data_IF_353512417373
#
_entry.id   IF_353512417373
#
_cell.length_a   1.000
_cell.length_b   1.000
_cell.length_c   1.000
_cell.angle_alpha   90.00
_cell.angle_beta   90.00
_cell.angle_gamma   90.00
#
_symmetry.space_group_name_H-M   'P 1'
#
loop_
_entity.id
_entity.type
_entity.pdbx_description
1 polymer ?
#
# COMPACT_ATOMS: atom_id res chain seq x y z
N UNK A 1 -33.87 6.05 -20.90
CA UNK A 1 -33.13 5.90 -19.97
C UNK A 1 -34.44 5.57 -19.22
N UNK A 2 -34.70 4.43 -19.08
CA UNK A 2 -36.39 3.56 -18.14
C UNK A 2 -35.30 2.69 -16.89
N UNK A 3 -35.24 3.34 -16.20
CA UNK A 3 -34.53 2.27 -14.78
C UNK A 3 -36.13 1.71 -14.10
N UNK A 4 -36.04 0.59 -14.18
CA UNK A 4 -37.12 -0.70 -13.31
C UNK A 4 -36.16 -1.30 -12.41
N UNK A 5 -36.25 -0.19 -11.07
CA UNK A 5 -35.33 -0.50 -10.04
C UNK A 5 -37.19 -1.73 -9.29
N UNK A 6 -36.44 -2.60 -8.96
CA UNK A 6 -36.95 -3.24 -8.45
C UNK A 6 -37.07 -3.98 -6.11
N UNK A 7 -38.20 -3.68 -5.80
CA UNK A 7 -37.80 -3.94 -4.60
C UNK A 7 -37.48 -4.68 -3.49
N UNK A 8 -36.79 -4.36 -2.48
CA UNK A 8 -36.85 -5.79 -1.31
C UNK A 8 -35.27 -5.10 0.06
N UNK A 9 -35.55 -5.30 0.85
CA UNK A 9 -36.43 -5.22 1.83
C UNK A 9 -35.56 -4.68 2.85
N UNK A 10 -36.60 -3.99 4.07
CA UNK A 10 -37.16 -4.72 4.90
C UNK A 10 -36.60 -4.29 6.50
N UNK A 11 -37.12 -3.54 7.42
CA UNK A 11 -37.27 -3.55 8.70
C UNK A 11 -36.51 -2.81 9.55
N UNK A 12 -36.46 -2.46 11.06
CA UNK A 12 -37.54 -1.87 11.64
C UNK A 12 -36.81 -1.48 13.15
N UNK A 13 -37.39 -0.53 13.30
CA UNK A 13 -36.71 -0.03 14.61
C UNK A 13 -37.23 0.99 15.32
N UNK A 14 -38.38 0.91 16.01
CA UNK A 14 -38.60 2.79 16.67
C UNK A 14 -38.63 2.72 17.92
N UNK A 15 -38.23 4.03 18.41
CA UNK A 15 -38.21 4.77 19.97
C UNK A 15 -36.92 4.28 20.47
N UNK A 16 -36.67 5.42 20.98
CA UNK A 16 -36.92 5.81 22.71
C UNK A 16 -36.43 7.25 22.50
N UNK A 17 -37.41 8.40 22.64
CA UNK A 17 -37.00 9.64 23.21
C UNK A 17 -36.35 9.31 25.05
N UNK A 18 -35.52 10.28 24.90
CA UNK A 18 -34.75 10.65 26.63
C UNK A 18 -34.25 11.84 26.55
N UNK A 19 -34.89 12.44 27.46
CA UNK A 19 -34.65 13.59 28.37
C UNK A 19 -33.08 14.30 28.73
N UNK A 20 -32.91 15.35 28.79
CA UNK A 20 -31.54 15.46 29.54
C UNK A 20 -31.79 15.89 31.18
N UNK A 21 -31.09 16.05 32.15
CA UNK A 21 -30.40 16.62 33.19
C UNK A 21 -29.16 16.55 33.18
N UNK A 22 -28.60 17.74 33.96
CA UNK A 22 -27.28 18.20 34.30
C UNK A 22 -26.88 17.64 35.39
N UNK A 23 -26.00 18.49 36.52
CA UNK A 23 -24.62 17.99 36.17
C UNK A 23 -24.24 18.00 37.99
N UNK A 24 -22.66 17.54 37.99
CA UNK A 24 -22.25 16.83 39.47
C UNK A 24 -20.53 16.58 39.18
N UNK A 25 -19.93 17.91 40.00
CA UNK A 25 -18.48 17.21 40.52
C UNK A 25 -17.75 16.24 39.92
N UNK A 26 -15.85 16.73 40.15
CA UNK A 26 -15.24 16.67 40.40
C UNK A 26 -14.80 14.35 40.95
N UNK A 27 -14.13 14.58 40.47
CA UNK A 27 -12.94 13.58 40.71
C UNK A 27 -11.29 13.82 39.99
N UNK A 28 -10.02 13.51 40.19
CA UNK A 28 -8.47 13.94 39.36
C UNK A 28 -8.37 12.57 38.94
N UNK A 29 -7.50 12.34 37.85
CA UNK A 29 -6.53 11.80 37.41
C UNK A 29 -6.24 10.05 38.02
N UNK A 30 -5.86 9.49 37.02
CA UNK A 30 -4.28 9.25 36.17
C UNK A 30 -4.88 9.24 35.01
N UNK A 31 -3.40 9.63 33.96
CA UNK A 31 -3.01 8.71 32.94
C UNK A 31 -2.86 7.83 32.39
N UNK A 32 -2.73 6.85 31.09
CA UNK A 32 -2.09 5.96 31.14
C UNK A 32 -0.58 6.43 30.08
N UNK A 33 0.24 5.38 30.38
CA UNK A 33 1.63 6.12 29.95
C UNK A 33 1.44 6.20 28.16
N UNK A 34 2.45 6.95 27.76
CA UNK A 34 3.41 6.96 26.67
C UNK A 34 3.61 5.40 25.80
N UNK A 35 3.17 5.09 25.25
CA UNK A 35 3.47 3.81 24.00
C UNK A 35 4.64 4.97 22.77
N UNK A 36 5.62 5.35 23.39
CA UNK A 36 6.40 5.78 22.49
C UNK A 36 7.05 4.65 22.22
N UNK A 37 7.41 4.61 20.65
CA UNK A 37 8.40 3.85 19.74
C UNK A 37 8.94 2.55 19.65
N UNK A 38 7.89 2.02 18.83
CA UNK A 38 9.10 1.66 17.57
C UNK A 38 8.04 1.37 16.84
N UNK A 39 7.87 2.26 15.52
CA UNK A 39 8.27 1.83 13.85
C UNK A 39 8.89 3.11 13.80
N UNK A 40 10.44 3.21 13.46
CA UNK A 40 10.71 4.43 13.44
C UNK A 40 10.87 3.50 11.89
N UNK A 41 10.61 4.88 10.76
CA UNK A 41 10.98 4.61 9.19
C UNK A 41 9.76 3.90 8.62
N UNK A 42 8.45 4.05 8.82
CA UNK A 42 7.44 4.42 7.50
C UNK A 42 8.11 5.73 6.75
N UNK A 43 9.19 5.45 6.13
CA UNK A 43 9.22 6.10 4.94
C UNK A 43 8.66 5.77 3.93
N UNK A 44 7.62 6.97 3.70
CA UNK A 44 6.52 6.56 2.85
C UNK A 44 6.73 6.53 1.61
N UNK A 45 6.33 4.62 1.89
CA UNK A 45 6.57 4.11 0.52
C UNK A 45 5.12 4.01 0.07
N UNK A 46 5.10 4.43 -0.98
CA UNK A 46 3.52 4.58 -1.78
C UNK A 46 2.97 3.16 -1.43
N UNK A 47 1.99 3.30 -1.65
CA UNK A 47 0.96 2.23 -1.24
C UNK A 47 0.70 1.37 -2.68
N UNK A 48 0.75 1.64 -3.67
CA UNK A 48 1.52 1.08 -4.62
C UNK A 48 2.29 0.13 -5.10
N UNK A 49 4.05 0.85 -4.14
CA UNK A 49 4.83 0.13 -4.23
C UNK A 49 5.16 -0.94 -2.96
N UNK A 50 4.70 -0.38 -2.13
CA UNK A 50 4.19 -1.30 -0.67
C UNK A 50 4.48 -2.89 -0.95
N UNK A 51 3.50 -2.89 -1.74
CA UNK A 51 3.38 -4.84 -2.34
C UNK A 51 4.58 -5.08 -3.31
N UNK A 52 5.22 -4.17 -3.50
CA UNK A 52 6.30 -4.80 -4.67
C UNK A 52 7.72 -5.63 -4.30
N UNK A 53 7.87 -4.40 -2.86
CA UNK A 53 9.20 -4.82 -2.28
C UNK A 53 8.95 -6.04 -1.37
N UNK A 54 10.43 -7.16 -1.52
CA UNK A 54 10.76 -8.53 -0.82
C UNK A 54 12.19 -8.36 0.12
N UNK A 55 12.36 -8.84 0.77
CA UNK A 55 14.03 -8.65 1.36
C UNK A 55 14.90 -10.06 1.03
N UNK A 56 15.39 -10.31 -0.67
CA UNK A 56 15.64 -11.59 -0.55
C UNK A 56 17.25 -11.61 -0.32
N UNK A 57 18.22 -12.71 0.23
CA UNK A 57 19.53 -12.70 0.59
C UNK A 57 20.11 -11.47 1.35
N UNK A 58 19.47 -10.85 1.77
CA UNK A 58 19.54 -9.26 2.63
C UNK A 58 19.78 -7.93 1.82
N UNK A 59 18.86 -8.22 0.90
CA UNK A 59 19.17 -6.85 -0.07
C UNK A 59 17.48 -7.00 -0.21
N UNK A 60 16.86 -5.41 -0.44
CA UNK A 60 15.53 -4.98 -1.05
C UNK A 60 15.70 -5.28 -2.41
N UNK A 61 14.62 -6.07 -2.54
CA UNK A 61 14.35 -6.35 -4.17
C UNK A 61 12.79 -5.82 -4.61
N UNK A 62 12.65 -5.32 -5.47
CA UNK A 62 11.49 -5.24 -6.00
C UNK A 62 10.79 -5.38 -7.32
N UNK A 63 9.78 -6.73 -7.37
CA UNK A 63 9.17 -7.13 -8.58
C UNK A 63 8.00 -6.98 -8.84
N UNK A 64 7.85 -5.93 -9.68
CA UNK A 64 6.64 -5.45 -10.39
C UNK A 64 5.97 -6.42 -11.48
N UNK A 65 4.98 -6.76 -11.20
CA UNK A 65 4.68 -7.98 -12.55
C UNK A 65 4.42 -6.95 -13.46
N UNK A 66 4.21 -7.89 -15.02
CA UNK A 66 4.00 -7.30 -16.39
C UNK A 66 4.18 -8.46 -16.90
N UNK A 67 2.96 -8.04 -18.39
CA UNK A 67 2.62 -8.98 -19.16
C UNK A 67 3.92 -9.22 -19.95
N UNK A 68 3.92 -10.17 -21.08
CA UNK A 68 4.87 -10.12 -22.55
C UNK A 68 3.57 -10.30 -23.13
N UNK A 69 4.56 -9.84 -24.97
CA UNK A 69 3.65 -9.94 -26.23
C UNK A 69 2.38 -10.56 -26.27
N UNK A 70 2.62 -12.00 -25.38
CA UNK A 70 1.55 -12.73 -25.71
C UNK A 70 0.57 -12.88 -24.81
N UNK A 71 0.82 -12.00 -23.52
CA UNK A 71 -0.07 -11.24 -22.02
C UNK A 71 0.16 -12.42 -20.98
N UNK A 72 1.65 -13.23 -21.15
CA UNK A 72 1.80 -14.17 -19.75
C UNK A 72 2.22 -13.33 -18.64
N UNK A 73 1.75 -13.42 -17.40
CA UNK A 73 2.23 -13.32 -16.31
C UNK A 73 4.01 -13.04 -16.11
N UNK A 74 4.60 -12.28 -15.99
CA UNK A 74 5.86 -11.76 -15.72
C UNK A 74 6.21 -10.82 -14.71
N UNK A 75 7.48 -10.62 -14.36
CA UNK A 75 7.92 -10.12 -13.58
C UNK A 75 9.16 -9.05 -13.79
N UNK A 76 9.48 -7.48 -13.81
CA UNK A 76 10.65 -7.19 -14.28
C UNK A 76 11.58 -6.90 -12.36
N UNK A 77 12.13 -7.28 -12.03
CA UNK A 77 13.22 -6.83 -10.94
C UNK A 77 13.84 -5.83 -10.40
N UNK A 78 14.04 -5.27 -10.08
CA UNK A 78 15.15 -4.01 -9.28
C UNK A 78 15.42 -4.57 -8.28
N UNK A 79 16.75 -4.26 -8.16
CA UNK A 79 17.30 -4.20 -6.71
C UNK A 79 18.46 -3.59 -6.97
N UNK A 80 19.07 -3.25 -5.87
CA UNK A 80 20.31 -2.62 -5.43
C UNK A 80 22.25 -3.23 -5.27
N UNK A 81 22.85 -3.62 -6.29
CA UNK A 81 24.11 -3.86 -5.67
C UNK A 81 25.57 -3.22 -5.74
N UNK A 82 26.08 -2.76 -4.65
CA UNK A 82 27.51 -2.01 -5.41
C UNK A 82 27.17 -0.68 -5.63
N UNK A 83 26.19 0.25 -5.25
CA UNK A 83 25.41 1.38 -5.25
C UNK A 83 25.30 1.73 -6.90
N UNK A 84 24.90 0.68 -7.74
CA UNK A 84 24.23 0.29 -9.02
C UNK A 84 23.07 -0.22 -8.93
N UNK A 85 22.06 0.39 -9.43
CA UNK A 85 20.67 -0.31 -10.01
C UNK A 85 20.64 -1.44 -10.80
N UNK A 86 20.46 -2.34 -10.20
CA UNK A 86 20.50 -3.49 -11.19
C UNK A 86 18.56 -3.66 -11.88
N UNK A 87 18.69 -3.61 -12.68
CA UNK A 87 17.24 -4.23 -13.46
C UNK A 87 17.14 -5.48 -14.08
N UNK A 88 16.61 -6.13 -13.88
CA UNK A 88 16.60 -7.31 -14.65
C UNK A 88 15.17 -7.64 -15.27
N UNK A 89 14.97 -7.83 -16.62
CA UNK A 89 13.83 -7.74 -17.25
C UNK A 89 13.53 -9.41 -17.14
N UNK A 90 12.27 -9.92 -17.70
CA UNK A 90 11.74 -11.23 -17.96
C UNK A 90 12.64 -12.11 -18.94
N UNK A 91 13.54 -13.31 -18.80
CA UNK A 91 14.43 -13.36 -19.75
C UNK A 91 13.75 -13.85 -20.92
N UNK A 92 14.32 -12.96 -21.89
CA UNK A 92 14.19 -13.63 -23.40
C UNK A 92 13.10 -12.95 -24.16
N UNK A 93 12.41 -11.93 -23.00
CA UNK A 93 11.30 -11.60 -23.72
C UNK A 93 11.12 -10.14 -23.87
N UNK A 94 10.23 -9.05 -24.60
CA UNK A 94 10.02 -7.87 -24.27
C UNK A 94 8.57 -7.67 -22.94
N UNK A 95 8.82 -7.22 -22.11
CA UNK A 95 8.20 -6.58 -21.03
C UNK A 95 7.07 -5.75 -21.41
N UNK A 96 6.07 -5.77 -21.72
CA UNK A 96 5.09 -5.16 -21.61
C UNK A 96 4.28 -4.86 -20.16
N UNK A 97 4.30 -3.47 -19.79
CA UNK A 97 3.86 -2.91 -18.59
C UNK A 97 2.38 -1.59 -19.22
N UNK A 98 1.45 -2.33 -18.39
CA UNK A 98 0.36 -0.92 -17.94
C UNK A 98 0.31 -0.02 -17.59
N UNK A 99 0.39 1.15 -17.79
CA UNK A 99 0.15 2.23 -17.10
C UNK A 99 0.65 2.60 -15.71
N UNK A 100 -0.34 1.90 -14.91
CA UNK A 100 -0.20 1.51 -13.88
C UNK A 100 0.94 0.59 -13.26
N UNK A 101 1.23 -0.52 -13.96
CA UNK A 101 2.73 -1.37 -13.72
C UNK A 101 3.50 -0.04 -13.88
N UNK A 102 3.64 0.47 -14.66
CA UNK A 102 5.06 1.57 -15.33
C UNK A 102 5.05 2.07 -14.43
N UNK A 103 3.86 2.60 -13.72
CA UNK A 103 4.01 3.80 -12.33
C UNK A 103 4.56 3.05 -11.12
N UNK A 104 4.29 1.89 -10.74
CA UNK A 104 5.25 1.33 -10.01
C UNK A 104 6.78 1.03 -10.65
N UNK A 105 7.25 0.47 -11.34
CA UNK A 105 8.62 0.44 -12.13
C UNK A 105 8.96 1.50 -11.27
N UNK A 106 8.77 3.02 -12.21
CA UNK A 106 9.06 4.37 -11.86
C UNK A 106 9.38 4.74 -10.52
N UNK A 107 8.42 4.02 -9.57
CA UNK A 107 8.63 4.23 -8.00
C UNK A 107 10.00 3.47 -7.15
N UNK A 108 9.67 2.17 -7.74
CA UNK A 108 10.69 1.18 -7.58
C UNK A 108 12.26 1.51 -7.69
N UNK A 109 12.37 2.25 -8.97
CA UNK A 109 13.75 2.88 -9.58
C UNK A 109 13.93 4.04 -8.91
N UNK A 110 12.89 4.58 -8.36
CA UNK A 110 13.47 5.68 -7.89
C UNK A 110 13.71 6.01 -6.35
N UNK A 111 12.86 4.55 -5.88
CA UNK A 111 13.30 4.40 -4.31
C UNK A 111 14.49 3.35 -4.19
N UNK A 112 15.14 2.74 -5.42
CA UNK A 112 16.25 1.99 -5.54
C UNK A 112 17.26 2.99 -5.93
N UNK A 113 17.34 4.37 -6.29
CA UNK A 113 18.17 5.29 -7.09
C UNK A 113 18.59 5.47 -5.69
N UNK A 114 17.64 6.29 -4.50
CA UNK A 114 17.99 6.68 -3.17
C UNK A 114 18.78 5.80 -2.68
N UNK A 115 18.71 4.54 -2.96
CA UNK A 115 19.57 3.49 -1.79
C UNK A 115 20.85 3.15 -2.22
N UNK A 116 20.92 3.58 -3.70
CA UNK A 116 22.14 3.62 -4.05
C UNK A 116 23.50 4.72 -4.31
N UNK A 117 22.14 5.58 -3.77
CA UNK A 117 23.08 7.01 -3.42
C UNK A 117 23.62 7.15 -1.73
N UNK A 118 23.30 6.00 -1.13
CA UNK A 118 23.71 5.89 0.55
C UNK A 118 25.08 5.34 0.40
#
# INVERSE_FOLDING_TARGET
>A
MEFVDSLGGGQAGTAVRSVRPAPGITTARPVPPTVASAVAASVSADPRTAGVRHFEGGQVVWRVQCGDLISRERAVTVFVEDDEVVVVSPPGETARLTSGQLGQLRAALNEAATMAER
#
